data_IF_595199739228
#
_entry.id   IF_595199739228
#
_cell.length_a   1.000
_cell.length_b   1.000
_cell.length_c   1.000
_cell.angle_alpha   90.00
_cell.angle_beta   90.00
_cell.angle_gamma   90.00
#
_symmetry.space_group_name_H-M   'P 1'
#
loop_
_entity.id
_entity.type
_entity.pdbx_description
1 polymer ?
#
# COMPACT_ATOMS: atom_id res chain seq x y z
N UNK A 1 -6.01 7.02 8.71
CA UNK A 1 -5.97 6.13 7.34
C UNK A 1 -4.24 6.37 7.08
N UNK A 2 -3.54 5.86 7.56
CA UNK A 2 -1.84 6.11 7.78
C UNK A 2 -1.25 5.27 6.77
N UNK A 3 -2.13 5.00 5.95
CA UNK A 3 -1.38 3.63 4.95
C UNK A 3 -0.14 5.20 4.21
N UNK A 4 -1.07 6.11 2.87
CA UNK A 4 -0.31 7.14 2.88
C UNK A 4 0.85 7.46 3.72
N UNK A 5 1.06 8.06 4.38
CA UNK A 5 2.11 8.55 5.65
C UNK A 5 2.97 7.35 6.19
N UNK A 6 2.44 6.11 5.88
CA UNK A 6 3.48 5.13 6.59
C UNK A 6 4.21 4.45 5.20
N UNK A 7 4.11 5.00 4.18
CA UNK A 7 4.52 4.23 3.14
C UNK A 7 4.54 5.48 1.42
N UNK A 8 5.09 6.76 1.81
CA UNK A 8 4.76 7.56 1.31
C UNK A 8 5.74 7.98 0.42
N UNK A 9 7.19 7.29 0.63
CA UNK A 9 8.03 6.70 -0.22
C UNK A 9 7.70 5.83 -1.76
N UNK A 10 6.89 5.18 -1.14
CA UNK A 10 5.94 4.13 -2.11
C UNK A 10 5.03 4.61 -3.70
N UNK A 11 4.87 6.09 -3.73
CA UNK A 11 4.38 6.83 -4.10
C UNK A 11 5.28 7.67 -5.11
N UNK A 12 6.33 7.88 -4.84
CA UNK A 12 6.69 8.92 -5.31
C UNK A 12 7.27 8.29 -6.95
N UNK A 13 6.91 8.11 -7.53
CA UNK A 13 6.89 7.48 -9.18
C UNK A 13 6.23 8.04 -10.56
N UNK A 14 5.61 9.65 -9.99
CA UNK A 14 5.15 10.23 -10.99
C UNK A 14 3.81 9.47 -11.84
N UNK A 15 3.61 8.46 -11.10
CA UNK A 15 2.24 7.33 -11.11
C UNK A 15 1.25 8.56 -11.09
N UNK A 16 -0.07 8.10 -11.04
CA UNK A 16 -1.27 8.31 -10.90
C UNK A 16 -1.94 7.10 -9.87
N UNK A 17 -1.75 7.94 -8.77
CA UNK A 17 -2.70 6.62 -8.03
C UNK A 17 -4.32 6.74 -7.72
N UNK A 18 -4.40 5.50 -7.51
CA UNK A 18 -5.87 5.65 -6.26
C UNK A 18 -5.76 4.66 -5.33
N UNK A 19 -6.48 5.46 -4.34
CA UNK A 19 -6.31 4.56 -2.71
C UNK A 19 -7.83 4.63 -2.51
N UNK A 20 -7.91 3.27 -2.32
CA UNK A 20 -9.38 2.89 -1.98
C UNK A 20 -10.02 3.21 -0.14
N UNK A 21 -10.68 4.13 -0.13
CA UNK A 21 -10.96 4.47 1.26
C UNK A 21 -13.01 4.08 1.42
N UNK A 22 -13.05 4.67 2.97
CA UNK A 22 -13.91 4.30 4.03
C UNK A 22 -15.74 5.67 2.64
N UNK A 23 -16.77 5.40 2.83
CA UNK A 23 -17.56 6.19 2.67
C UNK A 23 -17.44 7.55 3.32
N UNK A 24 -17.09 7.33 5.01
CA UNK A 24 -16.64 7.95 5.57
C UNK A 24 -15.71 9.32 5.61
N UNK A 25 -15.68 9.62 3.95
CA UNK A 25 -14.01 11.04 3.73
C UNK A 25 -15.24 12.04 4.04
N UNK A 26 -16.28 12.20 4.66
CA UNK A 26 -17.24 13.49 4.88
C UNK A 26 -16.50 14.08 6.25
N UNK A 27 -15.98 13.32 7.53
CA UNK A 27 -15.74 13.87 8.12
C UNK A 27 -13.89 14.50 8.56
N UNK A 28 -13.77 14.50 7.58
CA UNK A 28 -12.17 15.20 7.10
C UNK A 28 -12.58 16.64 7.39
N UNK A 29 -12.11 17.29 8.23
CA UNK A 29 -11.78 18.57 8.60
C UNK A 29 -11.67 19.40 7.35
N UNK A 30 -12.89 20.53 6.84
CA UNK A 30 -13.03 21.09 5.41
C UNK A 30 -11.61 21.67 5.51
N UNK A 31 -10.81 22.20 5.95
CA UNK A 31 -9.27 22.95 6.17
C UNK A 31 -8.37 21.90 5.47
N UNK A 32 -8.17 20.98 5.06
CA UNK A 32 -7.15 20.10 4.66
C UNK A 32 -5.70 19.44 5.93
N UNK A 33 -5.41 19.09 5.11
CA UNK A 33 -3.68 18.88 6.43
C UNK A 33 -2.60 18.71 5.43
N UNK A 34 -1.52 19.25 6.27
CA UNK A 34 -0.16 19.17 5.36
C UNK A 34 0.93 18.52 6.78
N UNK A 35 1.43 17.48 6.67
CA UNK A 35 2.36 16.52 7.10
C UNK A 35 3.59 16.14 6.68
N UNK A 36 4.54 16.02 7.37
CA UNK A 36 5.72 15.56 7.28
C UNK A 36 5.92 13.71 7.50
N UNK A 37 5.81 13.15 6.32
CA UNK A 37 6.19 11.33 6.56
C UNK A 37 7.10 11.14 5.85
N UNK A 38 8.29 10.70 6.87
CA UNK A 38 9.92 10.10 6.71
C UNK A 38 10.98 11.34 5.63
N UNK A 39 10.71 12.43 6.21
CA UNK A 39 10.70 13.85 5.22
C UNK A 39 10.01 14.24 3.67
N UNK A 40 9.27 13.80 3.42
CA UNK A 40 8.10 13.53 2.57
C UNK A 40 6.97 14.37 2.90
N UNK A 41 6.93 15.59 2.52
CA UNK A 41 5.68 16.29 2.82
C UNK A 41 4.64 15.81 2.15
N UNK A 42 3.13 15.32 2.70
CA UNK A 42 2.15 14.87 1.82
C UNK A 42 0.98 16.12 2.27
N UNK A 43 0.14 16.40 1.30
CA UNK A 43 -0.28 17.68 1.29
C UNK A 43 -2.12 16.86 1.04
N UNK A 44 -2.80 16.96 1.81
CA UNK A 44 -3.98 15.74 1.49
C UNK A 44 -4.90 16.82 1.64
N UNK A 45 -6.15 17.05 0.68
CA UNK A 45 -7.14 18.12 0.45
C UNK A 45 -8.52 17.26 0.06
N UNK A 46 -9.99 17.92 0.61
CA UNK A 46 -10.66 17.45 -0.46
C UNK A 46 -11.16 18.25 -0.81
N UNK A 47 -10.93 17.35 -2.67
CA UNK A 47 -11.62 17.77 -3.66
C UNK A 47 -12.50 17.73 -3.82
N UNK A 48 -13.16 18.89 -4.54
CA UNK A 48 -14.80 18.99 -4.72
C UNK A 48 -14.79 19.12 -6.37
N UNK A 49 -16.36 19.07 -7.10
CA UNK A 49 -16.06 19.34 -8.34
C UNK A 49 -16.12 20.77 -8.39
N UNK A 50 -15.73 21.45 -8.03
CA UNK A 50 -15.35 22.96 -8.51
C UNK A 50 -14.20 22.86 -8.08
N UNK A 51 -13.18 23.10 -9.41
CA UNK A 51 -11.64 23.38 -9.06
C UNK A 51 -11.33 24.65 -8.24
N UNK A 52 -11.97 25.68 -7.98
CA UNK A 52 -12.11 27.05 -7.28
C UNK A 52 -12.19 26.61 -5.92
N UNK A 53 -13.10 25.85 -5.57
CA UNK A 53 -13.07 25.04 -3.80
C UNK A 53 -11.63 24.78 -3.71
N UNK A 54 -11.73 23.55 -4.79
CA UNK A 54 -9.67 22.12 -4.42
C UNK A 54 -8.81 23.42 -4.14
N UNK A 55 -8.48 24.27 -4.97
CA UNK A 55 -6.97 24.93 -5.75
C UNK A 55 -7.77 26.31 -4.28
N UNK A 56 -8.67 26.94 -3.95
CA UNK A 56 -8.62 27.78 -2.87
C UNK A 56 -8.41 26.69 -0.92
N UNK A 57 -8.80 25.23 -1.23
CA UNK A 57 -8.51 24.44 -0.05
C UNK A 57 -7.05 24.29 0.02
N UNK A 58 -6.56 24.00 -1.04
CA UNK A 58 -4.83 23.72 -1.14
C UNK A 58 -4.13 24.75 -1.24
N UNK A 59 -4.28 25.74 -1.44
CA UNK A 59 -3.76 27.10 -0.84
C UNK A 59 -3.77 27.52 0.48
N UNK A 60 -4.93 27.04 1.08
CA UNK A 60 -5.48 27.43 3.14
C UNK A 60 -4.70 26.39 3.88
N UNK A 61 -4.25 25.24 3.14
CA UNK A 61 -3.87 24.07 3.96
C UNK A 61 -1.86 24.68 3.98
N UNK A 62 -2.11 25.08 2.82
CA UNK A 62 -0.01 25.56 2.75
C UNK A 62 -0.41 26.92 3.27
N UNK A 63 -1.06 27.84 3.46
CA UNK A 63 -0.77 29.29 4.07
C UNK A 63 0.10 29.34 5.39
N UNK A 64 0.10 28.95 6.52
CA UNK A 64 0.51 29.12 7.52
C UNK A 64 1.65 27.98 7.18
N UNK A 65 2.21 27.03 6.77
CA UNK A 65 2.81 25.71 7.14
C UNK A 65 4.60 26.04 6.72
N UNK A 66 5.28 27.74 6.42
CA UNK A 66 6.50 27.59 5.86
C UNK A 66 7.19 26.78 6.85
N UNK A 67 7.05 27.27 7.81
CA UNK A 67 8.23 26.59 9.23
C UNK A 67 8.15 25.19 9.23
N UNK A 68 7.06 24.55 8.66
CA UNK A 68 7.47 22.51 8.68
C UNK A 68 8.74 22.59 7.84
N UNK A 69 9.04 23.12 7.24
CA UNK A 69 10.32 23.32 6.06
C UNK A 69 11.56 23.46 6.55
N UNK A 70 11.73 24.61 8.05
CA UNK A 70 12.56 25.08 8.46
C UNK A 70 14.02 23.82 8.91
N UNK A 71 13.71 22.79 9.53
CA UNK A 71 14.34 22.00 9.88
C UNK A 71 14.38 20.37 9.58
N UNK A 72 14.16 20.18 7.44
CA UNK A 72 14.23 19.06 7.11
C UNK A 72 15.95 18.99 6.44
N UNK A 73 16.29 18.02 5.99
CA UNK A 73 17.93 17.88 5.14
C UNK A 73 17.82 18.87 4.24
N UNK A 74 18.85 18.85 3.76
CA UNK A 74 18.61 20.14 2.75
C UNK A 74 18.57 19.32 1.60
N UNK A 75 18.55 18.07 1.25
CA UNK A 75 18.26 17.33 0.32
C UNK A 75 16.49 17.50 -0.34
N UNK A 76 15.50 17.01 0.35
CA UNK A 76 14.60 17.28 -0.09
C UNK A 76 13.53 18.91 0.11
N UNK A 77 14.42 19.60 0.71
CA UNK A 77 13.99 21.40 0.18
C UNK A 77 14.44 21.92 -0.17
N UNK A 78 15.43 21.50 -0.89
CA UNK A 78 16.08 22.18 -2.10
C UNK A 78 15.61 23.63 -3.09
N UNK A 79 14.26 23.71 -3.32
CA UNK A 79 13.53 24.35 -3.73
C UNK A 79 12.78 25.81 -3.28
N UNK A 80 12.20 25.77 -1.91
CA UNK A 80 11.87 27.47 -1.73
C UNK A 80 13.02 28.03 -0.79
N UNK A 81 13.57 26.67 -0.14
CA UNK A 81 14.40 27.30 0.76
C UNK A 81 15.31 27.75 -0.07
N UNK A 82 16.22 27.13 -1.29
CA UNK A 82 17.31 27.63 -2.08
C UNK A 82 16.85 29.13 -2.83
N UNK A 83 15.42 29.12 -3.18
CA UNK A 83 15.08 30.21 -4.16
C UNK A 83 14.87 31.34 -3.08
N UNK A 84 14.30 31.08 -1.76
CA UNK A 84 14.30 32.17 -1.13
C UNK A 84 15.63 32.35 -0.30
N UNK A 85 16.89 31.62 -0.25
CA UNK A 85 17.61 31.84 0.31
C UNK A 85 19.01 32.27 -0.71
N UNK A 86 19.10 32.31 -1.78
CA UNK A 86 19.39 32.62 -2.95
C UNK A 86 19.20 34.10 -3.20
N UNK A 87 17.78 34.34 -2.96
CA UNK A 87 17.13 36.05 -3.24
C UNK A 87 17.00 37.12 -1.92
N UNK A 88 16.92 36.09 -0.60
CA UNK A 88 16.81 36.67 1.03
C UNK A 88 17.44 36.47 1.79
N UNK A 89 18.15 35.14 1.80
CA UNK A 89 18.95 34.87 2.79
C UNK A 89 20.52 35.12 3.07
N UNK A 90 21.18 34.57 1.68
CA UNK A 90 22.51 34.40 1.60
C UNK A 90 23.37 36.19 1.35
N UNK A 91 22.75 37.34 1.93
CA UNK A 91 22.54 38.50 2.45
C UNK A 91 23.10 38.13 3.44
N UNK A 92 24.21 39.45 3.94
CA UNK A 92 25.11 39.45 5.12
C UNK A 92 23.58 39.54 6.43
N UNK A 93 22.65 39.89 6.20
CA UNK A 93 21.61 39.83 7.18
C UNK A 93 20.79 39.31 6.92
N UNK A 94 20.46 37.92 7.94
CA UNK A 94 19.89 36.81 8.23
C UNK A 94 18.14 37.46 8.42
N UNK A 95 17.48 37.41 7.55
CA UNK A 95 16.10 37.92 6.95
C UNK A 95 14.58 37.14 7.08
N UNK A 96 14.67 36.12 7.87
CA UNK A 96 13.58 35.45 7.89
C UNK A 96 12.15 35.65 8.23
N UNK A 97 12.17 37.06 8.60
CA UNK A 97 10.92 38.13 8.72
C UNK A 97 10.69 38.84 7.00
N UNK A 98 11.38 39.13 6.06
CA UNK A 98 11.65 39.45 4.91
C UNK A 98 10.72 38.13 4.54
N UNK A 99 11.59 37.02 4.27
CA UNK A 99 11.10 36.05 4.17
C UNK A 99 9.64 35.38 4.09
N UNK A 100 9.35 35.85 5.39
CA UNK A 100 8.14 35.30 5.92
C UNK A 100 6.93 36.14 5.05
N UNK A 101 7.25 37.47 5.05
CA UNK A 101 6.57 38.75 4.59
C UNK A 101 6.16 38.42 3.36
N UNK A 102 7.22 38.16 2.19
CA UNK A 102 7.01 37.66 0.80
C UNK A 102 6.31 36.41 0.96
N UNK A 103 6.17 35.13 1.42
CA UNK A 103 4.96 34.14 1.21
C UNK A 103 3.46 34.74 1.58
N UNK A 104 3.78 35.16 2.98
CA UNK A 104 1.92 35.70 2.88
C UNK A 104 1.58 36.68 1.87
N UNK A 105 2.86 37.56 1.66
CA UNK A 105 2.20 38.38 0.36
C UNK A 105 1.54 37.51 -1.00
N UNK A 106 2.35 36.52 -1.30
CA UNK A 106 2.42 35.31 -2.49
C UNK A 106 1.02 35.12 -2.04
N UNK A 107 0.53 34.34 -0.93
CA UNK A 107 -0.55 33.43 -0.86
C UNK A 107 -1.54 34.39 -0.64
N UNK A 108 -1.58 35.70 -0.66
CA UNK A 108 -2.55 36.66 -0.28
C UNK A 108 -2.92 37.20 -1.94
N UNK A 109 -1.83 37.35 -2.91
CA UNK A 109 -2.35 37.49 -4.30
C UNK A 109 -2.89 36.10 -4.93
N UNK A 110 -2.57 35.34 -4.05
CA UNK A 110 -2.65 34.04 -5.27
C UNK A 110 -4.64 33.58 -4.68
N UNK A 111 -5.02 33.96 -3.38
CA UNK A 111 -6.62 34.13 -2.80
C UNK A 111 -7.23 34.75 -3.64
N UNK A 112 -6.67 36.29 -3.75
CA UNK A 112 -6.97 37.41 -4.53
C UNK A 112 -7.27 37.00 -6.08
N UNK A 113 -6.47 36.30 -6.99
CA UNK A 113 -6.61 35.79 -8.08
C UNK A 113 -7.57 34.85 -8.46
N UNK A 114 -7.58 33.86 -7.32
CA UNK A 114 -8.78 32.42 -6.84
C UNK A 114 -10.18 32.90 -6.63
N UNK A 115 -10.29 34.32 -5.81
CA UNK A 115 -11.97 34.87 -6.07
C UNK A 115 -11.94 35.63 -7.05
N UNK A 116 -11.17 36.31 -7.67
CA UNK A 116 -11.85 36.89 -9.25
C UNK A 116 -11.21 35.61 -10.34
N UNK A 117 -10.88 34.45 -9.90
CA UNK A 117 -10.84 33.64 -10.79
C UNK A 117 -10.19 33.80 -12.39
N UNK A 118 -8.80 34.75 -11.58
CA UNK A 118 -8.05 34.17 -13.05
C UNK A 118 -7.17 32.86 -13.51
N UNK A 119 -8.03 31.98 -13.92
CA UNK A 119 -7.42 30.76 -13.97
C UNK A 119 -6.15 30.43 -14.50
N UNK A 120 -5.37 31.17 -15.26
CA UNK A 120 -4.30 31.01 -15.85
C UNK A 120 -2.93 31.63 -14.69
N UNK A 121 -3.77 32.28 -14.25
CA UNK A 121 -2.47 33.14 -13.02
C UNK A 121 -2.45 31.86 -11.96
N UNK A 122 -4.26 31.74 -11.55
CA UNK A 122 -3.99 30.40 -10.54
C UNK A 122 -3.53 29.18 -10.53
N UNK A 123 -3.95 29.24 -11.05
CA UNK A 123 -2.93 27.74 -12.23
C UNK A 123 -1.28 27.54 -12.18
N UNK A 124 -0.92 28.77 -12.20
CA UNK A 124 0.74 29.11 -12.80
C UNK A 124 1.25 29.27 -11.65
N UNK A 125 1.01 30.18 -10.43
CA UNK A 125 1.29 30.17 -9.56
C UNK A 125 1.10 29.08 -8.42
N UNK A 126 -0.08 28.59 -8.05
CA UNK A 126 -0.31 26.99 -7.55
C UNK A 126 0.51 25.55 -7.79
N UNK A 127 0.98 25.86 -9.18
CA UNK A 127 2.09 24.84 -9.89
C UNK A 127 3.52 25.17 -9.72
N UNK A 128 3.59 26.76 -9.17
CA UNK A 128 5.07 26.73 -9.05
C UNK A 128 4.79 26.26 -7.31
N UNK A 129 3.72 26.99 -6.19
CA UNK A 129 3.89 26.61 -5.17
C UNK A 129 3.70 25.08 -5.21
N UNK A 130 3.73 23.56 -5.42
CA UNK A 130 3.69 22.60 -5.57
C UNK A 130 5.01 22.24 -6.11
N UNK A 131 5.48 22.64 -7.22
CA UNK A 131 6.82 22.47 -7.11
C UNK A 131 7.46 22.82 -6.51
N UNK A 132 7.63 23.82 -5.72
CA UNK A 132 8.73 24.24 -4.59
C UNK A 132 8.41 23.19 -3.53
N UNK A 133 7.23 23.39 -3.08
CA UNK A 133 7.21 22.07 -1.71
C UNK A 133 6.71 20.77 -1.98
N UNK A 134 7.03 20.35 -3.20
CA UNK A 134 7.46 18.88 -4.01
C UNK A 134 6.23 17.94 -2.80
N UNK A 135 5.28 18.42 -2.64
CA UNK A 135 4.49 17.11 -2.31
C UNK A 135 3.89 16.04 -2.53
N UNK A 136 3.81 15.19 -2.00
CA UNK A 136 2.76 13.97 -2.39
C UNK A 136 1.54 14.64 -2.19
N UNK A 137 0.74 14.80 -3.47
CA UNK A 137 -0.50 15.25 -3.18
C UNK A 137 -1.73 14.50 -3.11
N UNK A 138 -2.52 14.66 -2.28
CA UNK A 138 -3.69 13.33 -1.54
C UNK A 138 -5.05 14.50 -1.85
N UNK A 139 -5.76 13.86 -3.18
CA UNK A 139 -7.13 14.27 -3.02
C UNK A 139 -8.20 13.73 -2.96
N UNK A 140 -8.47 13.61 -1.71
CA UNK A 140 -9.67 12.68 -0.92
C UNK A 140 -10.94 13.45 -1.74
N UNK A 141 -11.95 12.34 -2.47
CA UNK A 141 -12.72 12.72 -3.36
C UNK A 141 -14.40 12.22 -2.62
N UNK A 142 -15.33 12.44 -2.61
CA UNK A 142 -16.78 12.02 -2.88
C UNK A 142 -16.80 11.17 -3.80
N UNK A 143 -17.82 10.26 -3.95
CA UNK A 143 -18.06 9.37 -4.88
C UNK A 143 -18.19 10.18 -6.15
N UNK A 144 -17.20 10.22 -6.87
CA UNK A 144 -16.64 10.59 -8.21
C UNK A 144 -17.67 10.16 -9.51
N UNK A 145 -18.55 9.11 -8.90
CA UNK A 145 -19.87 8.83 -9.96
C UNK A 145 -20.53 9.68 -9.96
N UNK A 146 -20.98 10.68 -9.16
CA UNK A 146 -22.23 11.33 -8.84
C UNK A 146 -21.88 12.92 -9.25
N UNK A 147 -20.40 13.51 -9.90
CA UNK A 147 -19.99 14.18 -10.66
C UNK A 147 -20.35 14.57 -11.74
N UNK A 148 -20.83 15.97 -11.96
CA UNK A 148 -21.80 16.44 -13.06
C UNK A 148 -20.56 16.83 -13.91
N UNK A 149 -19.65 17.08 -13.64
CA UNK A 149 -18.33 17.97 -14.01
C UNK A 149 -17.35 17.61 -13.67
N UNK A 150 -16.61 16.37 -14.17
CA UNK A 150 -15.11 15.66 -13.58
C UNK A 150 -14.37 16.06 -14.52
N UNK A 151 -14.90 16.39 -15.71
CA UNK A 151 -13.97 16.80 -17.11
C UNK A 151 -12.49 17.81 -16.49
N UNK A 152 -13.62 18.74 -15.95
CA UNK A 152 -12.15 20.32 -15.23
C UNK A 152 -11.63 19.61 -14.15
N UNK A 153 -12.23 18.69 -13.68
CA UNK A 153 -11.15 17.80 -12.50
C UNK A 153 -9.97 17.20 -13.35
N UNK A 154 -10.15 16.00 -14.01
CA UNK A 154 -9.44 15.38 -15.07
C UNK A 154 -8.24 16.49 -15.57
N UNK A 155 -8.52 17.54 -16.27
CA UNK A 155 -7.69 18.30 -16.95
C UNK A 155 -6.86 19.35 -15.95
N UNK A 156 -7.34 19.30 -14.88
CA UNK A 156 -6.53 19.70 -13.48
C UNK A 156 -5.64 18.78 -12.93
N UNK A 157 -5.74 17.72 -12.95
CA UNK A 157 -4.75 16.43 -12.74
C UNK A 157 -4.16 16.21 -13.85
N UNK A 158 -4.42 16.18 -14.85
CA UNK A 158 -3.24 15.85 -15.88
C UNK A 158 -2.38 16.88 -16.09
N UNK A 159 -2.89 18.37 -15.92
CA UNK A 159 -2.28 19.85 -15.86
C UNK A 159 -0.86 19.23 -15.02
N UNK A 160 -1.33 19.20 -13.31
CA UNK A 160 -0.26 18.85 -12.23
C UNK A 160 0.81 17.50 -12.93
N UNK A 161 0.24 16.61 -13.62
CA UNK A 161 1.44 15.74 -13.57
C UNK A 161 2.19 15.84 -15.14
N UNK A 162 1.50 16.38 -15.86
CA UNK A 162 2.54 17.29 -16.72
C UNK A 162 3.93 18.04 -15.81
N UNK A 163 3.59 18.50 -15.15
CA UNK A 163 4.92 19.75 -13.66
C UNK A 163 5.48 18.37 -13.36
N UNK A 164 5.24 16.92 -13.15
CA UNK A 164 5.77 15.61 -12.49
C UNK A 164 5.88 15.97 -10.63
N UNK A 165 4.42 16.19 -10.67
CA UNK A 165 3.67 16.37 -9.21
C UNK A 165 2.85 15.17 -9.16
N UNK A 166 3.78 14.15 -7.99
CA UNK A 166 3.21 13.43 -7.69
C UNK A 166 1.79 13.05 -6.84
N UNK A 167 0.82 12.21 -7.21
CA UNK A 167 -0.95 12.49 -7.18
C UNK A 167 -1.52 10.90 -6.95
N UNK A 168 -2.19 11.24 -5.05
CA UNK A 168 -2.71 9.99 -5.05
C UNK A 168 -4.47 10.89 -5.32
N UNK A 169 -5.57 10.17 -5.60
CA UNK A 169 -6.79 10.46 -5.39
C UNK A 169 -7.43 9.54 -4.82
N UNK A 170 -7.85 9.71 -3.56
CA UNK A 170 -8.45 8.70 -2.51
C UNK A 170 -9.88 8.66 -2.42
N UNK A 171 -10.45 7.65 -3.10
CA UNK A 171 -12.30 7.77 -3.33
C UNK A 171 -12.71 6.43 -2.51
N UNK A 172 -13.96 6.64 -1.99
CA UNK A 172 -14.84 5.17 -1.93
C UNK A 172 -14.64 4.09 -2.48
N UNK A 173 -14.33 2.67 -1.96
CA UNK A 173 -14.25 1.62 -2.41
C UNK A 173 -15.18 1.80 -4.08
N UNK A 174 -16.44 1.83 -3.53
CA UNK A 174 -17.27 1.69 -4.67
C UNK A 174 -17.32 2.52 -6.20
N UNK A 175 -16.46 3.60 -5.72
CA UNK A 175 -16.16 4.40 -6.69
C UNK A 175 -14.39 4.05 -7.41
N UNK A 176 -14.25 3.57 -6.76
CA UNK A 176 -12.64 2.51 -7.74
C UNK A 176 -12.60 2.64 -8.61
N UNK A 177 -13.87 2.36 -9.49
CA UNK A 177 -14.50 1.51 -11.21
C UNK A 177 -14.18 2.67 -11.44
N UNK A 178 -15.03 3.12 -11.23
CA UNK A 178 -15.41 4.98 -12.27
C UNK A 178 -14.12 5.54 -12.05
N UNK A 179 -13.27 5.89 -11.26
CA UNK A 179 -11.93 6.46 -10.75
C UNK A 179 -11.04 5.90 -11.85
N UNK A 180 -11.16 4.67 -12.03
CA UNK A 180 -10.09 3.81 -13.09
C UNK A 180 -10.57 3.92 -14.28
N UNK A 181 -11.71 4.09 -14.96
CA UNK A 181 -12.49 4.53 -16.41
C UNK A 181 -12.08 5.95 -16.55
N UNK A 182 -12.03 7.17 -15.57
CA UNK A 182 -11.87 8.70 -15.88
C UNK A 182 -10.75 9.15 -15.87
N UNK A 183 -9.57 8.48 -15.50
CA UNK A 183 -8.50 8.84 -15.09
C UNK A 183 -7.07 7.75 -15.83
N UNK A 184 -7.14 7.93 -16.86
CA UNK A 184 -5.63 7.24 -18.31
C UNK A 184 -4.93 6.76 -17.04
N UNK A 185 -3.75 5.62 -17.09
CA UNK A 185 -3.20 5.25 -16.37
C UNK A 185 -2.89 5.21 -15.11
N UNK A 186 -4.49 5.41 -14.36
CA UNK A 186 -4.50 5.46 -12.56
C UNK A 186 -4.04 3.81 -12.50
N UNK A 187 -2.87 3.84 -11.64
CA UNK A 187 -3.00 2.60 -10.73
C UNK A 187 -3.16 2.77 -9.75
N UNK A 188 -3.63 1.09 -8.69
CA UNK A 188 -3.81 1.05 -7.37
C UNK A 188 -2.28 0.62 -6.65
N UNK A 189 -1.69 1.12 -6.09
CA UNK A 189 -0.20 0.72 -4.83
C UNK A 189 -0.60 -0.77 -4.63
N UNK A 190 -0.49 -1.65 -4.78
CA UNK A 190 -0.56 -3.15 -3.83
C UNK A 190 0.22 -2.96 -3.25
N UNK A 191 2.12 -2.59 -3.58
CA UNK A 191 2.78 -2.68 -2.54
C UNK A 191 2.84 -1.99 -1.48
N UNK A 192 2.95 -0.30 -1.74
CA UNK A 192 2.28 0.40 -0.09
C UNK A 192 1.42 -0.52 0.70
N UNK A 193 0.11 -1.17 -0.05
CA UNK A 193 -1.03 -1.68 1.02
C UNK A 193 -0.10 -3.03 1.79
N UNK A 194 0.51 -3.83 1.24
CA UNK A 194 1.12 -5.17 1.30
C UNK A 194 2.56 -4.44 2.61
N UNK A 195 3.19 -3.33 2.19
CA UNK A 195 4.15 -3.10 3.05
C UNK A 195 3.28 -2.79 4.11
N UNK A 196 2.15 -2.04 4.47
CA UNK A 196 1.46 -1.38 5.75
C UNK A 196 0.75 -2.24 6.50
N UNK A 197 0.48 -3.55 5.48
CA UNK A 197 -0.42 -4.65 6.23
C UNK A 197 1.20 -5.20 7.09
N UNK A 198 2.21 -5.56 6.27
CA UNK A 198 3.14 -6.02 6.82
C UNK A 198 3.67 -5.50 8.52
N UNK A 199 3.71 -4.18 8.32
CA UNK A 199 3.84 -3.17 9.59
C UNK A 199 2.82 -3.23 10.83
N UNK A 200 2.14 -3.32 10.18
CA UNK A 200 0.45 -3.65 11.02
C UNK A 200 0.57 -4.74 11.75
N UNK A 201 1.34 -5.59 11.36
CA UNK A 201 1.41 -7.21 12.00
C UNK A 201 3.01 -7.74 12.37
N UNK A 202 3.69 -6.44 12.55
CA UNK A 202 5.06 -6.44 13.83
C UNK A 202 5.97 -6.99 11.86
N UNK A 203 6.12 -7.04 10.92
CA UNK A 203 6.89 -7.26 9.85
C UNK A 203 7.01 -6.43 8.94
N UNK A 204 8.92 -6.00 8.55
CA UNK A 204 9.27 -5.14 8.07
C UNK A 204 9.56 -5.60 6.51
N UNK A 205 9.00 -5.11 5.47
CA UNK A 205 9.04 -5.34 4.43
C UNK A 205 9.54 -4.67 3.23
N UNK A 206 10.50 -5.06 2.42
CA UNK A 206 11.21 -4.63 1.11
C UNK A 206 9.95 -4.25 0.31
N UNK A 207 10.40 -3.30 -0.75
CA UNK A 207 9.48 -3.26 -1.95
C UNK A 207 9.84 -4.83 -2.99
N UNK A 208 11.11 -5.16 -3.17
CA UNK A 208 11.83 -6.48 -3.63
C UNK A 208 10.51 -7.62 -3.17
N UNK A 209 10.23 -7.52 -1.52
CA UNK A 209 9.50 -8.55 -0.94
C UNK A 209 8.18 -8.34 -1.37
N UNK A 210 8.21 -7.47 -1.41
CA UNK A 210 6.38 -6.84 -0.86
C UNK A 210 6.00 -7.59 -2.59
N UNK A 211 6.61 -7.11 -3.88
CA UNK A 211 6.13 -7.83 -5.37
C UNK A 211 6.18 -8.69 -5.50
N UNK A 212 7.23 -9.72 -5.06
CA UNK A 212 7.84 -11.25 -5.09
C UNK A 212 6.48 -11.96 -4.43
N UNK A 213 5.93 -11.23 -2.83
CA UNK A 213 4.14 -11.57 -2.24
C UNK A 213 3.60 -11.48 -2.88
N UNK A 214 3.18 -10.28 -3.73
CA UNK A 214 1.83 -10.17 -4.43
C UNK A 214 1.64 -10.82 -5.72
N UNK A 215 2.95 -11.46 -6.42
CA UNK A 215 3.11 -12.61 -7.06
C UNK A 215 2.50 -14.03 -6.84
N UNK A 216 2.84 -14.34 -6.00
CA UNK A 216 2.62 -15.42 -5.17
C UNK A 216 1.46 -15.67 -4.41
N UNK A 217 0.77 -14.46 -4.13
CA UNK A 217 -0.57 -14.84 -3.40
C UNK A 217 -1.84 -13.66 -4.29
N UNK A 218 -1.48 -13.49 -5.24
CA UNK A 218 -2.11 -12.75 -5.92
C UNK A 218 -3.70 -11.70 -5.18
N UNK A 219 -2.96 -11.46 -4.00
CA UNK A 219 -3.72 -10.53 -3.41
C UNK A 219 -4.26 -10.68 -2.42
N UNK A 220 -4.00 -12.38 -2.20
CA UNK A 220 -4.95 -12.90 -1.12
C UNK A 220 -4.01 -13.52 0.11
N UNK A 221 -5.14 -12.36 1.21
CA UNK A 221 -4.42 -12.22 2.79
C UNK A 221 -4.57 -13.38 3.06
N UNK A 222 -5.35 -14.27 2.98
CA UNK A 222 -5.05 -15.63 3.97
C UNK A 222 -3.97 -16.36 3.67
N UNK A 223 -3.18 -16.62 2.47
CA UNK A 223 -1.85 -16.56 1.48
C UNK A 223 -1.14 -15.82 2.51
N UNK A 224 -0.97 -14.87 2.47
CA UNK A 224 -0.17 -13.76 2.90
C UNK A 224 0.08 -13.86 4.61
N UNK A 225 -1.27 -14.15 4.98
CA UNK A 225 -0.85 -14.67 6.81
C UNK A 225 -0.08 -16.21 6.91
N UNK A 226 -0.39 -16.64 5.97
CA UNK A 226 0.18 -18.18 5.87
C UNK A 226 1.65 -18.01 5.85
N UNK A 227 2.02 -17.29 4.77
CA UNK A 227 3.31 -17.11 4.87
C UNK A 227 4.34 -16.31 5.67
N UNK A 228 3.32 -15.15 6.28
CA UNK A 228 3.98 -14.25 7.25
C UNK A 228 4.39 -14.99 8.50
N UNK A 229 3.53 -15.63 8.48
CA UNK A 229 3.40 -16.41 10.28
C UNK A 229 4.76 -17.23 10.43
N UNK A 230 5.50 -17.77 9.40
CA UNK A 230 6.34 -18.20 9.63
C UNK A 230 7.92 -18.03 9.08
N UNK A 231 7.40 -16.37 8.56
CA UNK A 231 9.11 -15.67 8.09
C UNK A 231 9.46 -14.81 9.11
N UNK A 232 10.56 -14.46 8.76
CA UNK A 232 11.51 -12.93 9.63
C UNK A 232 10.60 -12.21 9.85
N UNK A 233 11.03 -11.79 10.87
CA UNK A 233 10.41 -9.99 11.33
C UNK A 233 11.07 -8.66 10.17
N UNK A 234 11.70 -8.93 9.80
CA UNK A 234 12.44 -7.99 8.74
C UNK A 234 13.21 -8.97 7.69
N UNK A 235 12.39 -8.29 6.50
CA UNK A 235 12.43 -9.18 5.18
C UNK A 235 12.55 -7.48 4.05
N UNK A 236 14.02 -7.68 4.48
CA UNK A 236 14.91 -7.07 3.55
C UNK A 236 15.04 -7.21 2.44
N UNK A 237 15.21 -8.77 1.87
CA UNK A 237 15.80 -9.71 0.56
C UNK A 237 14.69 -11.10 0.53
N UNK A 238 14.99 -11.68 -0.76
CA UNK A 238 14.12 -12.80 -1.18
C UNK A 238 14.75 -13.67 -0.51
N UNK A 239 16.00 -13.72 0.09
CA UNK A 239 16.55 -14.49 1.25
C UNK A 239 15.88 -14.50 2.86
N UNK A 240 15.94 -13.72 2.79
CA UNK A 240 14.90 -13.55 4.09
C UNK A 240 13.30 -14.13 4.68
N UNK A 241 12.87 -13.86 3.20
CA UNK A 241 11.73 -14.39 2.99
C UNK A 241 11.30 -16.11 3.24
N UNK A 242 12.44 -16.57 2.39
CA UNK A 242 12.21 -18.43 2.49
C UNK A 242 11.43 -18.91 2.80
N UNK A 243 10.09 -19.28 1.67
CA UNK A 243 8.92 -19.76 2.65
C UNK A 243 8.91 -20.97 2.99
N UNK A 244 8.79 -21.16 4.54
CA UNK A 244 8.75 -22.97 5.04
C UNK A 244 7.80 -23.79 4.82
N UNK A 245 8.16 -24.28 3.34
CA UNK A 245 7.09 -25.32 3.00
C UNK A 245 6.92 -26.04 3.99
N UNK A 246 7.80 -27.10 4.87
CA UNK A 246 7.25 -28.21 5.91
C UNK A 246 6.41 -27.81 6.73
N UNK A 247 6.23 -26.36 7.11
CA UNK A 247 5.38 -25.58 8.30
C UNK A 247 3.87 -25.64 7.15
N UNK A 248 4.37 -24.88 5.98
CA UNK A 248 2.95 -24.60 5.26
C UNK A 248 2.31 -25.54 4.55
N UNK A 249 2.79 -26.81 4.47
CA UNK A 249 2.08 -27.66 3.08
C UNK A 249 0.69 -28.58 4.39
N UNK A 250 0.95 -28.47 5.86
CA UNK A 250 0.44 -29.70 6.50
C UNK A 250 -1.63 -28.36 6.15
N UNK A 251 -1.18 -27.48 6.42
CA UNK A 251 -2.12 -25.95 6.21
C UNK A 251 -2.80 -25.48 4.76
N UNK A 252 -2.62 -26.09 3.60
CA UNK A 252 -2.73 -25.94 2.58
C UNK A 252 -3.31 -27.07 1.39
N UNK A 253 -3.64 -28.43 2.81
CA UNK A 253 -4.32 -29.62 2.48
C UNK A 253 -5.40 -30.10 2.58
N UNK A 254 -6.62 -30.63 2.12
CA UNK A 254 -7.72 -30.76 3.19
C UNK A 254 -7.33 -31.38 4.21
N UNK A 255 -8.34 -31.28 5.47
CA UNK A 255 -7.86 -31.28 6.47
C UNK A 255 -7.94 -32.78 6.90
N UNK A 256 -8.60 -33.58 6.30
CA UNK A 256 -8.43 -35.31 6.13
C UNK A 256 -6.99 -36.11 6.00
N UNK A 257 -6.12 -35.08 5.00
CA UNK A 257 -4.74 -35.02 5.26
C UNK A 257 -3.65 -34.44 5.91
N UNK A 258 -4.46 -33.26 6.90
CA UNK A 258 -3.34 -32.77 7.78
C UNK A 258 -2.66 -33.59 8.60
N UNK A 259 -2.48 -34.43 9.38
CA UNK A 259 -1.59 -35.67 10.30
C UNK A 259 -0.96 -35.90 9.45
N UNK A 260 -1.02 -36.58 8.53
CA UNK A 260 -0.72 -37.40 7.56
C UNK A 260 0.58 -36.29 7.28
N UNK A 261 0.14 -35.48 6.68
CA UNK A 261 1.37 -34.27 6.17
C UNK A 261 2.30 -33.62 7.20
N UNK A 262 1.54 -33.44 8.49
CA UNK A 262 2.25 -33.33 9.32
C UNK A 262 3.69 -34.06 10.19
N UNK A 263 2.98 -35.63 9.68
CA UNK A 263 4.37 -36.87 9.91
C UNK A 263 5.20 -36.56 9.28
N UNK A 264 4.77 -36.52 7.91
CA UNK A 264 5.69 -36.86 6.35
C UNK A 264 6.64 -35.57 6.46
N UNK A 265 6.30 -34.32 6.92
CA UNK A 265 7.31 -33.18 6.68
C UNK A 265 7.79 -33.02 7.93
N UNK A 266 7.95 -33.93 8.83
CA UNK A 266 9.14 -34.19 10.13
C UNK A 266 10.10 -35.19 9.72
N UNK A 267 9.42 -36.47 8.92
CA UNK A 267 9.93 -37.45 9.60
C UNK A 267 11.03 -37.87 7.39
N UNK A 268 10.20 -37.13 6.76
CA UNK A 268 10.61 -37.10 5.30
C UNK A 268 10.36 -38.04 4.06
N UNK A 269 11.19 -39.46 4.82
CA UNK A 269 11.11 -40.54 4.16
C UNK A 269 10.07 -41.47 5.45
N UNK A 270 9.89 -42.48 4.84
CA UNK A 270 8.98 -43.19 5.88
C UNK A 270 8.42 -44.45 4.97
N UNK A 271 8.24 -45.91 5.62
CA UNK A 271 6.95 -46.67 5.65
C UNK A 271 5.79 -46.75 5.91
N UNK A 272 4.64 -47.43 5.44
CA UNK A 272 3.11 -47.54 6.15
C UNK A 272 3.42 -47.94 8.43
N UNK A 273 4.09 -48.57 8.45
CA UNK A 273 4.58 -49.06 9.43
C UNK A 273 5.31 -48.10 10.21
N UNK A 274 5.81 -47.04 10.25
CA UNK A 274 6.45 -45.75 10.53
C UNK A 274 5.47 -44.62 11.09
N UNK A 275 4.28 -44.70 10.53
CA UNK A 275 2.78 -43.96 10.76
C UNK A 275 1.51 -44.14 11.29
N UNK A 276 1.49 -45.87 10.97
CA UNK A 276 0.58 -46.64 11.42
C UNK A 276 0.12 -46.51 12.98
N UNK A 277 1.00 -46.32 14.08
CA UNK A 277 1.13 -45.80 15.00
C UNK A 277 0.90 -44.66 15.27
N UNK A 278 0.95 -43.57 15.21
CA UNK A 278 0.71 -42.17 14.95
C UNK A 278 -0.70 -41.66 14.44
N UNK A 279 -1.47 -42.29 13.88
CA UNK A 279 -2.75 -42.39 12.97
C UNK A 279 -3.98 -43.28 13.63
N UNK A 280 -4.93 -42.56 14.05
CA UNK A 280 -5.76 -43.30 14.42
C UNK A 280 -6.89 -43.78 13.30
N UNK A 281 -6.64 -44.30 12.33
CA UNK A 281 -7.20 -44.75 10.96
C UNK A 281 -6.84 -46.62 11.02
N UNK A 282 -7.75 -46.64 9.98
CA UNK A 282 -6.96 -48.48 9.42
C UNK A 282 -6.42 -48.25 8.15
N UNK A 283 -5.74 -49.27 8.35
CA UNK A 283 -4.49 -49.56 7.43
C UNK A 283 -5.18 -49.15 5.45
N UNK A 284 -6.22 -49.62 5.62
CA UNK A 284 -6.50 -49.15 4.06
C UNK A 284 -6.78 -47.97 3.83
N UNK A 285 -7.14 -47.43 4.81
CA UNK A 285 -7.58 -45.89 4.53
C UNK A 285 -6.24 -45.21 4.52
N UNK A 286 -5.50 -45.31 5.14
CA UNK A 286 -4.05 -44.51 5.23
C UNK A 286 -2.95 -44.73 4.10
N UNK A 287 -3.78 -46.09 3.40
CA UNK A 287 -2.67 -46.57 1.70
C UNK A 287 -4.02 -45.69 0.64
N UNK A 288 -4.95 -45.35 0.94
CA UNK A 288 -6.14 -44.26 0.01
C UNK A 288 -5.44 -43.20 0.05
N UNK A 289 -4.93 -42.46 1.42
CA UNK A 289 -4.71 -41.08 1.41
C UNK A 289 -3.27 -41.00 1.18
N UNK A 290 -2.52 -41.61 1.54
CA UNK A 290 -1.39 -41.83 0.80
C UNK A 290 -1.22 -41.79 -0.45
N UNK A 291 -2.00 -42.64 -1.24
CA UNK A 291 -2.05 -42.49 -2.96
C UNK A 291 -2.74 -41.42 -3.50
N UNK A 292 -3.31 -40.63 -2.56
CA UNK A 292 -3.77 -39.54 -3.04
C UNK A 292 -3.31 -38.38 -2.77
N UNK A 293 -2.49 -38.34 -1.77
CA UNK A 293 -0.81 -37.46 -1.73
C UNK A 293 -0.14 -37.69 -2.50
N UNK A 294 0.22 -39.03 -3.12
CA UNK A 294 1.06 -39.15 -4.59
C UNK A 294 0.53 -38.37 -5.93
N UNK A 295 -0.97 -38.76 -5.80
CA UNK A 295 -1.52 -38.10 -6.65
C UNK A 295 -1.49 -36.88 -6.67
N UNK A 296 -1.80 -35.86 -5.66
CA UNK A 296 -1.47 -34.41 -5.60
C UNK A 296 -0.14 -33.86 -5.75
N UNK A 297 1.04 -35.10 -6.04
CA UNK A 297 2.52 -34.95 -6.39
C UNK A 297 3.09 -34.34 -4.74
N UNK A 298 2.72 -34.21 -3.63
CA UNK A 298 3.50 -34.20 -2.59
C UNK A 298 4.00 -35.45 -1.53
N UNK A 299 3.95 -36.18 -2.07
CA UNK A 299 4.66 -37.62 -2.12
C UNK A 299 5.21 -38.31 -3.18
N UNK A 300 6.24 -38.93 -3.18
CA UNK A 300 6.36 -39.60 -4.09
C UNK A 300 6.60 -41.40 -3.46
N UNK A 301 6.01 -42.15 -4.43
CA UNK A 301 6.12 -43.53 -3.73
C UNK A 301 7.38 -44.07 -5.04
N UNK A 302 7.68 -44.83 -4.15
CA UNK A 302 8.86 -46.15 -4.53
C UNK A 302 8.73 -47.66 -3.86
N UNK A 303 8.62 -48.91 -4.87
CA UNK A 303 9.09 -49.82 -4.13
C UNK A 303 10.11 -50.34 -3.73
N UNK A 304 10.50 -50.90 -2.71
CA UNK A 304 11.59 -51.51 -2.12
C UNK A 304 11.74 -53.02 -1.13
N UNK A 305 11.45 -53.91 -2.56
CA UNK A 305 11.17 -55.16 -2.65
C UNK A 305 10.01 -55.32 -2.45
N UNK A 306 9.11 -55.88 -1.16
CA UNK A 306 7.61 -56.04 -0.49
C UNK A 306 7.22 -54.98 -0.12
N UNK A 307 7.99 -53.79 0.56
CA UNK A 307 7.78 -52.52 1.03
C UNK A 307 7.46 -51.59 0.28
N UNK A 308 6.46 -50.27 0.55
CA UNK A 308 6.23 -49.03 -0.17
C UNK A 308 7.22 -48.47 0.59
N UNK A 309 7.55 -47.20 0.01
CA UNK A 309 8.45 -46.49 0.63
C UNK A 309 7.63 -44.70 0.17
N UNK A 310 7.38 -44.16 1.05
CA UNK A 310 6.63 -42.41 0.62
C UNK A 310 7.95 -41.48 0.85
N UNK A 311 7.92 -40.76 0.07
CA UNK A 311 9.41 -39.52 0.36
C UNK A 311 8.26 -38.61 0.30
N UNK A 312 8.81 -37.53 0.90
CA UNK A 312 8.12 -35.68 0.44
C UNK A 312 8.72 -35.39 -0.48
N UNK A 313 7.54 -34.86 -1.24
CA UNK A 313 7.97 -34.18 -2.54
C UNK A 313 7.81 -32.94 -2.37
N UNK A 314 8.78 -31.91 -3.03
CA UNK A 314 8.68 -30.04 -2.61
C UNK A 314 8.88 -29.93 -3.76
N UNK A 315 8.15 -30.17 -4.46
CA UNK A 315 7.94 -29.53 -5.89
C UNK A 315 7.04 -27.88 -5.61
N UNK A 316 8.09 -27.16 -5.96
CA UNK A 316 7.83 -25.51 -5.56
C UNK A 316 6.40 -25.15 -6.86
N UNK A 317 6.40 -25.70 -8.18
CA UNK A 317 5.27 -25.02 -8.67
C UNK A 317 4.19 -25.93 -8.32
N UNK A 318 3.63 -27.57 -7.98
CA UNK A 318 2.86 -27.80 -7.50
C UNK A 318 2.31 -27.14 -6.20
N UNK A 319 3.02 -27.00 -5.16
CA UNK A 319 2.81 -26.31 -4.11
C UNK A 319 2.51 -25.07 -4.20
N UNK A 320 2.83 -24.29 -5.30
CA UNK A 320 2.48 -22.83 -5.28
C UNK A 320 1.14 -22.82 -6.55
N UNK A 321 0.54 -24.25 -6.93
CA UNK A 321 -0.91 -24.27 -7.22
C UNK A 321 -1.77 -24.59 -6.23
N UNK A 322 -1.20 -25.17 -5.33
CA UNK A 322 -2.59 -25.85 -4.76
C UNK A 322 -2.77 -25.01 -3.31
N UNK A 323 -1.44 -23.74 -2.85
CA UNK A 323 -1.84 -22.98 -1.95
C UNK A 323 -2.70 -21.51 -3.26
N UNK A 324 -2.76 -21.60 -4.67
CA UNK A 324 -4.20 -20.73 -4.87
C UNK A 324 -5.40 -21.29 -4.55
N UNK A 325 -5.54 -22.51 -4.22
CA UNK A 325 -6.68 -23.11 -3.82
C UNK A 325 -7.22 -22.38 -2.35
N UNK A 326 -6.61 -21.77 -1.92
CA UNK A 326 -6.96 -20.99 -0.56
C UNK A 326 -8.44 -20.06 -0.90
N UNK A 327 -9.48 -20.07 0.05
CA UNK A 327 -10.56 -19.36 -0.26
C UNK A 327 -9.71 -18.16 -0.76
N UNK A 328 -9.81 -16.96 -1.86
CA UNK A 328 -9.61 -15.72 -1.96
C UNK A 328 -10.18 -14.80 -1.14
N UNK A 329 -8.98 -14.31 -0.51
CA UNK A 329 -9.83 -13.00 0.44
C UNK A 329 -9.03 -11.63 -0.01
N UNK A 330 -9.33 -10.38 -0.61
CA UNK A 330 -8.92 -9.70 -0.75
C UNK A 330 -8.09 -8.58 -0.15
N UNK A 331 -6.58 -8.06 -0.54
CA UNK A 331 -5.96 -7.43 0.47
C UNK A 331 -6.38 -6.25 0.60
N UNK A 332 -6.40 -5.58 0.06
CA UNK A 332 -6.99 -3.91 0.02
C UNK A 332 -8.32 -3.97 0.78
N UNK A 333 -9.29 -4.25 0.70
CA UNK A 333 -10.15 -4.78 1.62
C UNK A 333 -10.49 -5.55 2.74
N UNK A 334 -9.71 -6.58 3.31
CA UNK A 334 -8.91 -7.01 4.19
C UNK A 334 -8.31 -6.06 4.90
N UNK A 335 -7.15 -5.57 4.54
CA UNK A 335 -6.51 -4.30 5.26
C UNK A 335 -7.14 -2.88 5.57
N UNK A 336 -8.35 -2.92 4.49
CA UNK A 336 -9.17 -1.34 4.73
C UNK A 336 -9.98 -1.85 5.65
N UNK A 337 -10.76 -2.86 6.04
CA UNK A 337 -11.14 -3.25 7.29
C UNK A 337 -10.74 -3.55 8.40
N UNK A 338 -9.61 -3.79 8.80
CA UNK A 338 -8.97 -4.20 9.77
C UNK A 338 -8.27 -2.93 10.41
N UNK A 339 -8.24 -1.97 9.54
CA UNK A 339 -7.67 -0.90 9.88
C UNK A 339 -8.90 0.03 10.41
N UNK A 340 -10.18 -0.17 10.69
CA UNK A 340 -11.32 0.51 11.17
C UNK A 340 -11.52 -0.40 12.53
N UNK A 341 -11.57 -1.33 12.51
CA UNK A 341 -11.66 -2.20 14.25
C UNK A 341 -10.47 -1.68 15.13
N UNK A 342 -9.14 -1.35 14.23
CA UNK A 342 -8.42 -0.70 15.32
C UNK A 342 -8.64 1.00 15.74
N UNK A 343 -9.14 1.72 14.97
CA UNK A 343 -9.33 2.98 15.36
C UNK A 343 -11.15 3.29 16.03
N UNK A 344 -12.31 2.03 16.25
CA UNK A 344 -12.69 1.96 17.42
C UNK A 344 -11.95 1.60 18.63
N UNK A 345 -11.56 0.67 19.28
CA UNK A 345 -10.96 0.42 20.15
C UNK A 345 -9.80 1.58 20.65
N UNK A 346 -9.50 2.65 19.87
CA UNK A 346 -9.12 4.02 20.33
C UNK A 346 -9.61 5.31 21.09
N UNK A 347 -11.20 5.35 20.55
CA UNK A 347 -11.94 6.17 20.86
C UNK A 347 -12.72 5.96 22.19
N UNK A 348 -12.63 4.27 22.75
CA UNK A 348 -13.33 3.96 24.18
C UNK A 348 -12.05 3.51 25.06
N UNK A 349 -11.04 3.72 25.12
CA UNK A 349 -9.85 3.91 26.11
C UNK A 349 -9.07 4.86 27.06
#
# INVERSE_FOLDING_TARGET
>A
MDIIYQTASDFLTNDLWVMPTDRNILELDESGELKASNNIPVLRVLATPSLKKTISRLVYTIKDKMVLFKNKEEDINLNIFKYLNKIYFNTPNKNYYRAKKAWYRFIGDLFEDINNWNFKKVMSKTIILLKILKPLLVFDVHDVSKWNHIEGFKKFINTLRKHNINIIIRCPVESTNYVKKTFENIKINNIAVMKYYGKSNGYNISTKVAEYLLKISNGNINILKLILRYSKRDLKTLRDLKIPWLKIIPSIVPKKYKKIMEIACNIKKFNINCINNYLDLKIPTIYAYLSDLVDMKLLKKRRIGKNLVYKLNLDKEELFQIIKNIDYKDLHYSVFLESQQNYKFRLFG
#
